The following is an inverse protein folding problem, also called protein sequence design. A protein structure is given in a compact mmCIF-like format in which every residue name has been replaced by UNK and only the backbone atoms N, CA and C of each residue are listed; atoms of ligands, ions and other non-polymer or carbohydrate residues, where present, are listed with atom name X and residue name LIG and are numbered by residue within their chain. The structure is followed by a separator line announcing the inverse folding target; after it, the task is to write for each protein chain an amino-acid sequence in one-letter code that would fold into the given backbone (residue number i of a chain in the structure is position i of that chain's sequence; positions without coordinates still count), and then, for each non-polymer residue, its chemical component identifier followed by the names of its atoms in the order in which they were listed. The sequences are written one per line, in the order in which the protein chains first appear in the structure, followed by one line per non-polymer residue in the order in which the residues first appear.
data_IF_231318671187
#
_entry.id   IF_231318671187
#
_cell.length_a   1.000
_cell.length_b   1.000
_cell.length_c   1.000
_cell.angle_alpha   90.00
_cell.angle_beta   90.00
_cell.angle_gamma   90.00
#
_symmetry.space_group_name_H-M   'P 1'
#
loop_
_entity.id
_entity.type
_entity.pdbx_description
1 polymer ?
#
# COMPACT_ATOMS: atom_id res chain seq x y z
N UNK A 1 -10.37 24.57 -8.85
CA UNK A 1 -10.13 23.80 -7.45
C UNK A 1 -10.65 22.81 -7.70
N UNK A 2 -9.18 21.96 -7.51
CA UNK A 2 -9.41 20.02 -7.42
C UNK A 2 -10.20 20.06 -5.94
N UNK A 3 -11.45 19.40 -6.94
CA UNK A 3 -12.20 18.90 -5.52
C UNK A 3 -11.17 17.75 -4.75
N UNK A 4 -11.83 18.10 -2.80
CA UNK A 4 -11.14 17.06 -2.28
C UNK A 4 -11.66 15.46 -2.39
N UNK A 5 -10.16 14.76 -2.44
CA UNK A 5 -11.58 13.31 -2.81
C UNK A 5 -11.46 12.84 -1.10
N UNK A 6 -12.23 11.34 -0.84
CA UNK A 6 -12.39 10.91 0.42
C UNK A 6 -12.64 9.45 -0.16
N UNK A 7 -11.32 8.92 0.52
CA UNK A 7 -11.18 7.72 0.34
C UNK A 7 -11.76 6.56 1.49
N UNK A 8 -12.78 5.65 1.56
CA UNK A 8 -13.08 4.82 2.62
C UNK A 8 -12.60 3.51 2.21
N UNK A 9 -11.57 3.07 3.30
CA UNK A 9 -10.73 2.34 3.47
C UNK A 9 -11.78 0.85 4.05
N UNK A 10 -11.44 -0.49 3.37
CA UNK A 10 -12.54 -1.67 4.24
C UNK A 10 -12.16 -1.63 5.40
N UNK A 11 -11.01 -1.24 6.06
CA UNK A 11 -10.56 -1.66 7.43
C UNK A 11 -11.75 -0.18 8.43
N UNK A 12 -12.35 0.50 7.67
CA UNK A 12 -12.88 1.11 7.97
C UNK A 12 -12.55 2.94 8.01
N UNK A 13 -10.77 3.19 7.96
CA UNK A 13 -10.35 4.21 7.90
C UNK A 13 -10.45 4.71 6.76
N UNK A 14 -10.84 6.44 6.87
CA UNK A 14 -11.37 7.26 5.96
C UNK A 14 -9.72 8.20 5.84
N UNK A 15 -9.56 7.99 4.45
CA UNK A 15 -8.29 9.56 4.04
C UNK A 15 -8.58 10.25 3.19
N UNK A 16 -8.02 11.68 3.20
CA UNK A 16 -8.81 12.84 2.60
C UNK A 16 -7.39 12.93 1.54
N UNK A 17 -7.62 13.39 0.60
CA UNK A 17 -6.84 13.53 -0.57
C UNK A 17 -6.94 15.50 -1.31
N UNK A 18 -6.10 15.97 -1.17
CA UNK A 18 -6.31 17.54 -2.04
C UNK A 18 -6.89 17.22 -3.32
N UNK A 19 -6.70 16.31 -4.00
CA UNK A 19 -7.31 15.71 -5.19
C UNK A 19 -6.70 14.69 -5.98
N UNK A 20 -6.85 13.86 -6.88
CA UNK A 20 -6.70 12.70 -7.87
C UNK A 20 -4.79 12.64 -8.11
N UNK A 21 -4.21 14.18 -7.71
CA UNK A 21 -3.05 14.46 -7.83
C UNK A 21 -2.19 13.54 -6.87
N UNK A 22 -2.56 14.04 -5.72
CA UNK A 22 -2.08 13.68 -4.70
C UNK A 22 -2.37 12.62 -4.09
N UNK A 23 -3.42 11.70 -4.26
CA UNK A 23 -3.67 10.29 -4.58
C UNK A 23 -2.48 9.26 -5.07
N UNK A 24 -2.81 9.84 -6.39
CA UNK A 24 -1.69 9.48 -7.33
C UNK A 24 0.09 9.04 -7.27
N UNK A 25 0.27 10.28 -5.88
CA UNK A 25 1.49 10.24 -5.13
C UNK A 25 1.36 9.05 -4.22
N UNK A 26 0.33 9.43 -3.35
CA UNK A 26 0.67 8.66 -2.25
C UNK A 26 0.30 7.04 -2.93
N UNK A 27 -0.75 6.71 -3.99
CA UNK A 27 -0.38 4.98 -4.19
C UNK A 27 1.14 4.76 -5.06
N UNK A 28 1.79 6.21 -5.33
CA UNK A 28 2.87 5.42 -6.16
C UNK A 28 3.79 5.54 -4.67
N UNK A 29 4.18 6.22 -3.96
CA UNK A 29 4.74 5.85 -2.50
C UNK A 29 4.98 4.88 -2.16
N UNK A 30 3.39 4.47 -1.44
CA UNK A 30 2.95 2.99 -1.22
C UNK A 30 4.03 2.14 -1.85
N UNK A 31 3.74 1.85 -3.04
CA UNK A 31 3.76 0.67 -4.22
C UNK A 31 5.45 0.50 -3.88
N UNK A 32 6.33 1.82 -4.17
CA UNK A 32 7.55 2.05 -3.98
C UNK A 32 7.82 1.12 -2.62
N UNK A 33 7.53 1.47 -1.69
CA UNK A 33 7.57 1.00 0.00
C UNK A 33 7.35 -0.62 -0.49
N UNK A 34 6.39 -1.11 -0.78
CA UNK A 34 6.23 -2.39 -1.02
C UNK A 34 7.13 -3.18 -1.87
N UNK A 35 7.39 -2.24 -2.70
CA UNK A 35 8.34 -2.82 -3.60
C UNK A 35 10.10 -3.02 -3.11
N UNK A 36 10.28 -1.99 -2.06
CA UNK A 36 11.47 -1.61 -1.87
C UNK A 36 11.57 -3.23 -0.27
N UNK A 37 10.75 -3.70 0.50
CA UNK A 37 10.17 -4.54 1.17
C UNK A 37 10.59 -5.99 0.50
N UNK A 38 10.19 -5.99 -0.41
CA UNK A 38 9.91 -7.44 -1.55
C UNK A 38 11.55 -7.58 -1.99
N UNK A 39 12.53 -6.40 -2.59
CA UNK A 39 13.37 -6.50 -3.15
C UNK A 39 14.23 -7.00 -2.00
N UNK A 40 13.96 -6.54 -0.45
CA UNK A 40 15.20 -6.95 0.59
C UNK A 40 15.08 -8.50 0.82
N UNK A 41 13.64 -9.29 -0.18
CA UNK A 41 13.30 -10.44 0.25
C UNK A 41 13.74 -11.25 -0.53
N UNK A 42 14.42 -10.67 -1.41
CA UNK A 42 14.55 -11.61 -3.25
C UNK A 42 16.00 -12.22 -2.96
N UNK A 43 16.86 -11.35 -2.40
CA UNK A 43 18.20 -11.42 -2.31
C UNK A 43 18.63 -12.05 -0.42
N UNK A 44 20.07 -11.73 0.06
CA UNK A 44 20.01 -12.69 1.09
C UNK A 44 18.87 -12.31 2.56
N UNK A 45 18.11 -11.89 2.17
CA UNK A 45 16.43 -11.34 3.12
C UNK A 45 15.96 -12.55 2.95
N UNK A 46 15.86 -13.28 1.68
CA UNK A 46 15.08 -14.60 2.48
C UNK A 46 15.68 -15.46 3.09
N UNK A 47 17.16 -15.66 3.16
CA UNK A 47 18.24 -16.64 4.13
C UNK A 47 17.78 -15.67 5.39
N UNK A 48 18.22 -14.11 5.95
CA UNK A 48 17.57 -13.84 6.80
C UNK A 48 16.15 -13.58 7.32
N UNK A 49 15.08 -14.04 5.92
CA UNK A 49 13.67 -13.92 6.88
C UNK A 49 13.38 -15.52 7.15
N UNK A 50 14.22 -16.44 7.06
CA UNK A 50 14.74 -17.70 7.78
C UNK A 50 15.06 -17.84 8.96
N UNK A 51 16.38 -17.20 8.99
CA UNK A 51 16.89 -16.97 10.83
C UNK A 51 16.12 -16.12 11.69
N UNK A 52 15.06 -15.54 10.98
CA UNK A 52 14.19 -14.69 11.98
C UNK A 52 13.51 -15.71 12.72
N UNK A 53 12.96 -15.00 14.35
CA UNK A 53 11.92 -16.21 15.08
C UNK A 53 10.90 -15.94 14.51
N UNK A 54 9.38 -17.03 14.30
CA UNK A 54 8.22 -17.14 14.08
C UNK A 54 7.74 -16.13 14.16
N UNK A 55 7.67 -15.45 15.39
CA UNK A 55 6.74 -13.92 15.03
C UNK A 55 7.08 -13.11 14.40
N UNK A 56 8.35 -12.65 13.95
CA UNK A 56 9.03 -11.78 13.30
C UNK A 56 8.88 -12.29 11.93
N UNK A 57 8.90 -13.64 11.79
CA UNK A 57 8.39 -13.73 9.80
C UNK A 57 6.79 -13.38 10.08
N UNK A 58 5.98 -13.87 10.93
CA UNK A 58 4.34 -13.54 11.06
C UNK A 58 3.88 -12.27 11.00
N UNK A 59 4.87 -11.25 11.73
CA UNK A 59 4.05 -9.67 11.83
C UNK A 59 5.26 -9.00 10.43
N UNK A 60 5.96 -9.59 9.99
CA UNK A 60 6.39 -9.32 8.49
C UNK A 60 6.06 -9.59 7.35
N UNK A 61 4.94 -10.50 7.36
CA UNK A 61 4.31 -11.27 6.27
C UNK A 61 3.21 -10.41 6.21
N UNK A 62 2.41 -10.17 7.83
CA UNK A 62 1.31 -9.25 7.73
C UNK A 62 1.85 -8.32 7.49
N UNK A 63 2.53 -7.38 7.40
CA UNK A 63 2.79 -5.98 6.78
C UNK A 63 2.89 -6.02 5.79
N UNK A 64 3.63 -7.12 5.17
CA UNK A 64 3.20 -6.54 3.78
C UNK A 64 1.73 -7.56 2.61
N UNK A 65 1.11 -7.80 3.56
CA UNK A 65 0.14 -8.65 3.40
C UNK A 65 -0.97 -7.17 3.30
N UNK A 66 -0.94 -6.37 4.80
CA UNK A 66 -1.32 -4.83 4.77
C UNK A 66 -1.09 -4.17 3.83
N UNK A 67 0.01 -3.84 3.71
CA UNK A 67 0.08 -2.76 1.81
C UNK A 67 0.20 -3.14 1.18
N UNK A 68 -0.14 -4.67 0.39
CA UNK A 68 -0.42 -5.05 -0.94
C UNK A 68 -2.14 -5.13 -0.73
N UNK A 69 -3.04 -4.96 0.49
CA UNK A 69 -4.28 -4.92 0.54
C UNK A 69 -4.69 -3.05 0.15
N UNK A 70 -4.14 -2.55 1.08
CA UNK A 70 -4.10 -1.24 0.93
C UNK A 70 -3.79 -0.55 -0.45
N UNK A 71 -3.01 -0.94 -1.26
CA UNK A 71 -2.64 -0.44 -2.30
C UNK A 71 -3.55 -1.00 -3.18
N UNK A 72 -4.24 -2.06 -3.19
CA UNK A 72 -4.80 -2.66 -4.12
C UNK A 72 -6.61 -2.20 -3.62
N UNK A 73 -6.82 -1.75 -2.25
CA UNK A 73 -8.28 -0.62 -2.19
C UNK A 73 -7.74 0.57 -3.64
N UNK A 74 -6.22 1.21 -2.59
CA UNK A 74 -6.24 2.39 -3.42
C UNK A 74 -6.40 2.64 -4.87
N UNK A 75 -6.09 1.50 -5.19
CA UNK A 75 -5.90 1.68 -7.41
C UNK A 75 -7.50 1.14 -7.05
N UNK A 76 -8.26 0.44 -6.22
CA UNK A 76 -10.12 0.35 -7.20
C UNK A 76 -10.13 1.78 -6.99
N UNK A 77 -10.33 2.60 -5.95
CA UNK A 77 -10.69 4.03 -5.79
C UNK A 77 -10.03 5.12 -6.89
N UNK A 78 -9.40 4.97 -7.20
CA UNK A 78 -8.48 5.81 -8.70
C UNK A 78 -9.44 5.32 -9.61
N UNK A 79 -9.18 4.24 -9.91
CA UNK A 79 -10.34 3.72 -11.23
C UNK A 79 -11.78 3.84 -11.14
N UNK A 80 -11.87 4.35 -9.99
CA UNK A 80 -13.54 4.35 -9.95
C UNK A 80 -13.86 6.50 -9.77
N UNK A 81 -12.68 6.70 -9.72
CA UNK A 81 -12.13 8.84 -9.59
C UNK A 81 -12.19 8.46 -11.28
N UNK A 82 -11.57 7.71 -11.88
CA UNK A 82 -11.23 8.34 -13.68
C UNK A 82 -12.36 7.48 -14.58
N UNK A 83 -13.73 7.17 -13.54
CA UNK A 83 -15.01 6.51 -14.75
C UNK A 83 -15.88 7.74 -14.21
N UNK A 84 -15.57 8.56 -13.01
CA UNK A 84 -16.06 10.01 -12.65
C UNK A 84 -15.83 11.36 -13.31
N UNK A 85 -15.11 11.57 -13.90
CA UNK A 85 -14.64 12.65 -14.78
C UNK A 85 -14.78 12.37 -16.36
#
# INVERSE_FOLDING_TARGET
MADALSIHMNDGRRIEFAGALALSHFVASRAMHLESLLLAFADDGFTMFQDMSTGARLNLLWLVQGMASELRELAFAMTDIGDTQ
#
